data_IF_569169292906
#
_entry.id   IF_569169292906
#
_cell.length_a   1.000
_cell.length_b   1.000
_cell.length_c   1.000
_cell.angle_alpha   90.00
_cell.angle_beta   90.00
_cell.angle_gamma   90.00
#
_symmetry.space_group_name_H-M   'P 1'
#
loop_
_entity.id
_entity.type
_entity.pdbx_description
1 polymer ?
#
# COMPACT_ATOMS: atom_id res chain seq x y z
N UNK A 1 23.08 2.88 -15.68
CA UNK A 1 22.77 2.21 -14.37
C UNK A 1 22.53 0.96 -14.31
N UNK A 2 23.00 0.02 -13.12
CA UNK A 2 23.01 -1.48 -14.09
C UNK A 2 21.27 -1.91 -13.53
N UNK A 3 21.34 -2.69 -14.59
CA UNK A 3 19.95 -3.10 -14.36
C UNK A 3 19.20 -3.98 -12.77
N UNK A 4 20.10 -4.65 -12.04
CA UNK A 4 20.58 -5.21 -10.89
C UNK A 4 19.89 -3.83 -9.88
N UNK A 5 19.75 -2.47 -9.74
CA UNK A 5 19.96 -1.39 -9.18
C UNK A 5 18.47 -1.16 -9.59
N UNK A 6 17.63 -0.90 -10.75
CA UNK A 6 16.56 -0.15 -11.13
C UNK A 6 15.64 -1.20 -10.30
N UNK A 7 16.02 -2.87 -10.47
CA UNK A 7 15.03 -3.65 -9.69
C UNK A 7 15.00 -3.54 -8.42
N UNK A 8 16.07 -3.23 -7.72
CA UNK A 8 16.16 -3.30 -6.22
C UNK A 8 15.14 -1.60 -5.95
N UNK A 9 15.34 -1.13 -7.00
CA UNK A 9 14.74 0.00 -6.15
C UNK A 9 13.10 0.37 -6.84
N UNK A 10 12.58 -0.84 -7.43
CA UNK A 10 11.19 -1.66 -7.74
C UNK A 10 10.45 -1.86 -6.83
N UNK A 11 11.50 -3.00 -6.08
CA UNK A 11 11.18 -4.11 -5.25
C UNK A 11 11.15 -2.92 -4.12
N UNK A 12 12.23 -2.17 -4.01
CA UNK A 12 12.23 -1.08 -2.84
C UNK A 12 10.73 -0.63 -2.41
N UNK A 13 9.54 -0.04 -3.43
CA UNK A 13 9.24 0.78 -3.60
C UNK A 13 7.64 -0.14 -3.25
N UNK A 14 7.57 -1.25 -4.11
CA UNK A 14 6.58 -2.08 -3.33
C UNK A 14 6.66 -2.45 -2.08
N UNK A 15 8.02 -2.84 -1.40
CA UNK A 15 7.78 -3.12 0.34
C UNK A 15 7.40 -1.73 1.16
N UNK A 16 7.67 -0.89 0.31
CA UNK A 16 7.95 0.65 1.13
C UNK A 16 6.03 0.75 1.12
N UNK A 17 5.09 0.34 0.19
CA UNK A 17 3.94 0.73 0.26
C UNK A 17 3.21 -0.43 0.54
N UNK A 18 3.44 -1.67 1.00
CA UNK A 18 2.87 -2.47 1.93
C UNK A 18 3.23 -1.98 3.38
N UNK A 19 4.21 -1.57 3.32
CA UNK A 19 4.56 -0.91 5.31
C UNK A 19 4.01 0.34 5.35
N UNK A 20 3.23 1.11 4.80
CA UNK A 20 2.28 2.05 4.38
C UNK A 20 1.30 1.72 4.78
N UNK A 21 0.48 0.72 3.83
CA UNK A 21 -0.41 -0.10 4.30
C UNK A 21 -0.82 -0.10 5.51
N UNK A 22 0.03 -1.32 5.84
CA UNK A 22 -0.13 -1.63 7.45
C UNK A 22 0.02 -0.53 8.47
N UNK A 23 1.09 0.75 7.74
CA UNK A 23 0.62 1.21 9.40
C UNK A 23 -0.69 2.32 9.42
N UNK A 24 -1.14 2.43 8.01
CA UNK A 24 -2.94 2.49 7.84
C UNK A 24 -3.66 2.27 8.49
N UNK A 25 -3.64 0.75 8.57
CA UNK A 25 -4.19 -0.06 9.05
C UNK A 25 -4.33 -0.32 10.78
N UNK A 26 -2.64 0.04 11.39
CA UNK A 26 -2.51 0.07 12.71
C UNK A 26 -2.89 1.64 13.22
N UNK A 27 -3.15 2.15 12.61
CA UNK A 27 -3.81 3.91 12.72
C UNK A 27 -5.42 3.85 12.77
N UNK A 28 -6.01 2.47 11.59
CA UNK A 28 -7.32 2.39 11.82
C UNK A 28 -8.12 2.06 12.89
N UNK A 29 -7.25 1.04 13.43
CA UNK A 29 -7.83 0.68 14.54
C UNK A 29 -7.22 0.57 15.61
N UNK A 30 -6.72 1.91 15.79
CA UNK A 30 -6.10 3.18 17.49
C UNK A 30 -7.60 4.11 17.07
N UNK A 31 -8.27 4.29 16.06
CA UNK A 31 -9.28 5.24 16.13
C UNK A 31 -10.77 4.36 16.67
N UNK A 32 -10.86 2.89 16.64
CA UNK A 32 -11.93 2.12 17.46
C UNK A 32 -11.57 1.91 18.97
N UNK A 33 -11.30 3.06 19.33
CA UNK A 33 -11.04 2.52 21.38
C UNK A 33 -12.17 1.97 22.04
N UNK A 34 -13.34 1.37 21.22
CA UNK A 34 -14.52 0.99 21.73
C UNK A 34 -14.23 -0.70 21.16
N UNK A 35 -13.75 -1.07 20.36
CA UNK A 35 -13.85 -1.84 19.74
C UNK A 35 -14.15 -2.13 18.24
N UNK A 36 -14.11 -3.47 17.30
CA UNK A 36 -14.35 -3.39 16.23
C UNK A 36 -15.71 -3.11 15.60
N UNK A 37 -16.24 -2.05 15.72
CA UNK A 37 -17.26 -1.50 15.13
C UNK A 37 -17.42 -1.44 13.40
N UNK A 38 -18.58 -0.79 13.22
CA UNK A 38 -19.19 -0.67 11.45
C UNK A 38 -18.23 0.57 11.16
N UNK A 39 -17.77 1.79 12.15
CA UNK A 39 -16.74 2.36 11.59
C UNK A 39 -14.93 2.05 11.07
N UNK A 40 -14.89 1.39 12.15
CA UNK A 40 -13.57 0.81 11.98
C UNK A 40 -13.19 -0.13 10.92
N UNK A 41 -14.62 -1.20 10.65
CA UNK A 41 -14.75 -2.00 10.29
C UNK A 41 -14.42 -1.10 7.97
N UNK A 42 -15.41 0.15 8.15
CA UNK A 42 -15.22 1.00 6.80
C UNK A 42 -14.17 1.56 6.95
N UNK A 43 -13.16 1.98 8.16
CA UNK A 43 -12.00 2.23 7.76
C UNK A 43 -11.08 1.28 7.12
N UNK A 44 -10.91 0.11 7.52
CA UNK A 44 -10.13 -0.91 7.06
C UNK A 44 -10.58 -1.54 5.56
N UNK A 45 -11.86 -0.63 5.11
CA UNK A 45 -12.25 -1.54 3.95
C UNK A 45 -12.09 -0.11 2.86
N UNK A 46 -11.69 0.89 3.27
CA UNK A 46 -11.20 2.13 2.87
C UNK A 46 -9.29 1.86 2.38
N UNK A 47 -8.97 1.35 3.90
CA UNK A 47 -7.67 1.61 3.24
C UNK A 47 -7.30 0.42 2.65
N UNK A 48 -7.68 -0.41 2.48
CA UNK A 48 -7.86 -1.43 1.50
C UNK A 48 -8.36 -1.08 0.11
N UNK A 49 -8.54 -0.25 -0.32
CA UNK A 49 -9.15 0.11 -1.69
C UNK A 49 -7.59 1.13 -2.07
N UNK A 50 -7.61 1.72 -1.04
CA UNK A 50 -6.17 2.77 -1.43
C UNK A 50 -5.00 2.24 -1.62
N UNK A 51 -5.04 1.18 -0.87
CA UNK A 51 -3.77 0.03 -1.33
C UNK A 51 -3.65 -0.61 -2.48
N UNK A 52 -4.84 -1.16 -3.06
CA UNK A 52 -4.97 -1.66 -4.15
C UNK A 52 -4.95 -0.48 -5.25
N UNK A 53 -5.20 0.36 -5.36
CA UNK A 53 -5.13 1.51 -6.19
C UNK A 53 -3.79 1.87 -6.37
N UNK A 54 -3.32 2.14 -4.80
CA UNK A 54 -1.74 2.33 -5.04
C UNK A 54 -0.60 1.32 -5.98
N UNK A 55 -0.98 -0.08 -5.56
CA UNK A 55 -0.30 -1.01 -5.91
C UNK A 55 -0.70 -1.14 -7.38
N UNK A 56 -1.45 -0.97 -7.99
CA UNK A 56 -1.86 -0.78 -9.38
C UNK A 56 -1.54 -0.14 -10.06
N UNK A 57 -1.28 1.13 -9.28
CA UNK A 57 -0.43 2.59 -10.22
C UNK A 57 0.89 2.44 -10.26
N UNK A 58 1.55 1.81 -9.21
CA UNK A 58 2.74 1.56 -9.51
C UNK A 58 3.38 0.08 -10.20
N UNK A 59 2.05 -0.92 -10.35
CA UNK A 59 2.30 -2.14 -11.87
C UNK A 59 2.46 -1.06 -12.74
N UNK A 60 1.36 -0.40 -13.21
CA UNK A 60 0.89 0.42 -14.24
C UNK A 60 2.30 1.19 -14.61
N UNK A 61 2.87 2.28 -14.07
CA UNK A 61 3.93 2.74 -13.97
C UNK A 61 5.52 1.50 -14.08
N UNK A 62 4.91 0.90 -13.41
CA UNK A 62 6.34 -0.44 -13.97
C UNK A 62 6.70 -0.93 -15.42
N UNK A 63 5.16 -1.01 -15.72
CA UNK A 63 4.58 -1.78 -17.24
C UNK A 63 5.01 -0.82 -18.15
N UNK A 64 5.31 0.44 -17.80
CA UNK A 64 5.81 1.51 -19.08
C UNK A 64 7.11 2.13 -18.88
N UNK A 65 7.78 1.24 -18.34
CA UNK A 65 9.36 1.39 -18.16
C UNK A 65 9.80 0.02 -18.58
N UNK A 66 8.84 -1.15 -18.79
CA UNK A 66 9.85 -2.53 -19.51
C UNK A 66 8.97 -2.33 -21.18
N UNK A 67 8.46 -1.20 -21.58
CA UNK A 67 7.97 -0.79 -23.02
C UNK A 67 9.09 -0.25 -23.63
#
# INVERSE_FOLDING_TARGET
MSDALDARVEAGIAVLAVLVFIAVLVAAVSVGAGGFGATSGYAVVAAIVIFILLMAGIGYWMSGKQG
#
